data_IF_090731818518
#
_entry.id   IF_090731818518
#
_cell.length_a   1.000
_cell.length_b   1.000
_cell.length_c   1.000
_cell.angle_alpha   90.00
_cell.angle_beta   90.00
_cell.angle_gamma   90.00
#
_symmetry.space_group_name_H-M   'P 1'
#
loop_
_entity.id
_entity.type
_entity.pdbx_description
1 polymer ?
#
# COMPACT_ATOMS: atom_id res chain seq x y z
N UNK A 1 3.93 16.90 43.42
CA UNK A 1 4.65 16.65 42.11
C UNK A 1 5.56 15.73 41.79
N UNK A 2 5.65 15.08 42.71
CA UNK A 2 7.30 13.87 42.80
C UNK A 2 6.20 12.29 42.09
N UNK A 3 4.77 12.34 42.30
CA UNK A 3 3.95 11.65 41.50
C UNK A 3 4.04 11.47 40.17
N UNK A 4 3.63 12.74 39.20
CA UNK A 4 3.91 13.00 38.12
C UNK A 4 5.17 12.53 38.05
N UNK A 5 6.30 12.40 38.42
CA UNK A 5 7.48 12.19 37.79
C UNK A 5 8.09 11.08 37.76
N UNK A 6 7.14 10.27 38.70
CA UNK A 6 7.37 8.54 38.51
C UNK A 6 6.47 7.84 37.38
N UNK A 7 5.48 8.44 37.31
CA UNK A 7 4.53 8.19 35.79
C UNK A 7 4.95 8.24 35.32
N UNK A 8 5.66 9.43 34.80
CA UNK A 8 6.52 10.09 33.56
C UNK A 8 7.81 8.58 33.30
N UNK A 9 8.58 8.90 34.26
CA UNK A 9 9.61 7.90 34.11
C UNK A 9 9.60 6.58 34.23
N UNK A 10 8.13 5.77 34.87
CA UNK A 10 7.70 4.59 34.24
C UNK A 10 7.10 4.33 33.11
N UNK A 11 6.66 5.43 31.92
CA UNK A 11 6.16 5.59 31.08
C UNK A 11 7.26 5.40 29.94
N UNK A 12 8.09 6.07 30.52
CA UNK A 12 9.44 6.33 29.35
C UNK A 12 10.36 5.48 29.56
N UNK A 13 10.47 4.01 30.63
CA UNK A 13 10.91 2.71 30.90
C UNK A 13 10.01 1.75 30.06
N UNK A 14 9.30 2.12 30.31
CA UNK A 14 8.34 1.01 29.44
C UNK A 14 8.31 1.08 27.80
N UNK A 15 8.74 2.10 26.92
CA UNK A 15 8.91 2.66 26.06
C UNK A 15 10.35 2.40 25.50
N UNK A 16 11.12 1.98 26.29
CA UNK A 16 12.86 1.35 25.77
C UNK A 16 13.13 0.08 25.94
N UNK A 17 11.76 -0.62 25.96
CA UNK A 17 12.16 -2.04 25.39
C UNK A 17 11.15 -2.41 24.22
N UNK A 18 10.62 -1.39 23.64
CA UNK A 18 9.43 -1.77 22.44
C UNK A 18 10.41 -1.39 21.52
N UNK A 19 11.19 -2.08 20.42
CA UNK A 19 11.76 -1.43 19.19
C UNK A 19 10.74 -1.13 18.53
N UNK A 20 10.77 -0.41 17.21
CA UNK A 20 9.48 0.42 16.69
C UNK A 20 9.68 -0.27 15.42
N UNK A 21 8.21 -0.90 15.49
CA UNK A 21 8.05 -1.87 14.15
C UNK A 21 7.76 -0.90 12.70
N UNK A 22 9.13 -0.73 11.77
CA UNK A 22 9.10 -0.53 10.47
C UNK A 22 8.38 -1.42 9.49
N UNK A 23 7.49 -0.53 8.67
CA UNK A 23 6.75 -1.34 8.00
C UNK A 23 6.81 -0.70 6.67
N UNK A 24 7.50 -0.83 5.69
CA UNK A 24 7.74 -0.35 4.61
C UNK A 24 6.40 -0.50 3.11
N UNK A 25 5.95 0.62 3.08
CA UNK A 25 5.10 0.85 1.75
C UNK A 25 5.74 -0.01 0.73
N UNK A 26 5.07 -0.73 0.11
CA UNK A 26 5.20 -1.56 -1.56
C UNK A 26 4.37 -1.48 -2.89
N UNK A 27 4.87 -0.91 -3.61
CA UNK A 27 4.50 -0.99 -4.68
C UNK A 27 4.64 -1.59 -5.62
N UNK A 28 3.39 -2.43 -6.01
CA UNK A 28 3.57 -3.65 -6.54
C UNK A 28 3.27 -3.60 -8.77
N UNK A 29 3.83 -2.64 -8.56
CA UNK A 29 3.66 -1.79 -10.16
C UNK A 29 4.82 -2.36 -10.89
N UNK A 30 6.04 -2.82 -10.74
CA UNK A 30 6.76 -3.61 -11.78
C UNK A 30 6.79 -4.37 -12.38
N UNK A 31 5.62 -4.46 -13.07
CA UNK A 31 5.69 -5.59 -14.14
C UNK A 31 4.60 -4.98 -15.17
N UNK A 32 4.35 -5.56 -16.17
CA UNK A 32 3.73 -5.15 -17.64
C UNK A 32 2.35 -5.54 -17.32
N UNK A 33 1.48 -5.02 -17.33
CA UNK A 33 -0.46 -5.44 -16.98
C UNK A 33 -0.87 -4.56 -18.40
N UNK A 34 -2.42 -4.73 -17.97
CA UNK A 34 -3.13 -5.05 -19.88
C UNK A 34 -3.30 -3.23 -19.74
N UNK A 35 -3.77 -2.71 -18.52
CA UNK A 35 -4.20 -1.00 -18.74
C UNK A 35 -3.09 0.03 -18.71
N UNK A 36 -1.82 -0.67 -17.89
CA UNK A 36 -0.35 0.27 -18.20
C UNK A 36 -0.28 0.49 -19.95
N UNK A 37 -0.67 -0.96 -20.51
CA UNK A 37 -0.03 -1.40 -21.86
C UNK A 37 -0.73 -0.43 -22.84
N UNK A 38 -2.21 -0.07 -22.15
CA UNK A 38 -3.12 0.40 -23.37
C UNK A 38 -3.35 2.45 -22.99
N UNK A 39 -2.55 2.67 -21.61
CA UNK A 39 -2.39 4.15 -21.38
C UNK A 39 -0.86 4.44 -21.73
N UNK A 40 -0.01 3.50 -22.03
CA UNK A 40 1.33 3.91 -21.99
C UNK A 40 1.97 3.12 -23.56
N UNK A 41 1.94 2.33 -23.65
CA UNK A 41 2.42 1.80 -24.72
C UNK A 41 2.69 0.10 -24.13
N UNK A 42 2.78 -1.05 -24.99
CA UNK A 42 3.24 -2.20 -25.07
C UNK A 42 4.27 -2.50 -24.00
N UNK A 43 4.46 -3.72 -22.79
CA UNK A 43 5.60 -3.74 -22.27
C UNK A 43 5.71 -2.27 -21.28
N UNK A 44 5.36 -1.16 -20.86
CA UNK A 44 5.20 -0.13 -19.93
C UNK A 44 5.51 -0.88 -18.69
N UNK A 45 6.28 0.06 -17.90
CA UNK A 45 6.70 -0.51 -16.54
C UNK A 45 7.23 1.18 -16.03
N UNK A 46 7.09 1.38 -14.30
CA UNK A 46 8.03 2.40 -13.98
C UNK A 46 9.39 2.67 -14.60
N UNK A 47 10.13 1.57 -14.94
CA UNK A 47 11.07 1.18 -15.65
C UNK A 47 11.27 2.21 -16.26
N UNK A 48 10.27 2.35 -17.36
CA UNK A 48 10.24 3.23 -18.70
C UNK A 48 10.36 4.68 -18.24
N UNK A 49 9.71 5.34 -17.20
CA UNK A 49 9.73 6.32 -17.13
C UNK A 49 11.42 6.43 -16.49
N UNK A 50 11.92 6.42 -15.70
CA UNK A 50 13.11 6.45 -14.90
C UNK A 50 14.23 6.09 -15.82
N UNK A 51 14.46 4.91 -17.09
CA UNK A 51 15.22 5.17 -18.12
C UNK A 51 14.75 6.55 -19.11
N UNK A 52 13.70 6.84 -19.55
CA UNK A 52 13.41 8.27 -20.04
C UNK A 52 14.27 9.55 -19.19
N UNK A 53 14.39 9.51 -17.84
CA UNK A 53 14.62 11.02 -16.76
C UNK A 53 15.49 11.12 -17.45
N UNK A 54 15.64 12.97 -17.54
CA UNK A 54 16.90 13.52 -18.10
C UNK A 54 17.09 14.72 -16.82
N UNK A 55 18.66 14.91 -16.72
CA UNK A 55 18.90 16.06 -15.60
C UNK A 55 17.85 17.27 -16.21
N UNK A 56 17.55 18.24 -15.35
CA UNK A 56 17.22 19.26 -15.20
C UNK A 56 17.81 20.53 -15.33
N UNK A 57 18.66 20.46 -14.58
CA UNK A 57 19.73 21.16 -13.82
C UNK A 57 21.14 20.73 -13.94
N UNK A 58 22.09 21.51 -14.06
CA UNK A 58 23.61 21.20 -13.51
C UNK A 58 23.70 20.39 -12.40
N UNK A 59 24.53 18.96 -13.04
CA UNK A 59 24.90 18.31 -10.97
C UNK A 59 23.66 17.33 -11.08
N UNK A 60 22.50 17.62 -11.32
CA UNK A 60 21.05 16.79 -11.47
C UNK A 60 21.29 15.21 -11.70
N UNK A 61 21.57 13.99 -11.19
CA UNK A 61 22.01 12.74 -11.37
C UNK A 61 20.43 12.04 -12.13
N UNK A 62 20.31 11.89 -13.29
CA UNK A 62 19.34 11.26 -14.11
C UNK A 62 20.17 10.58 -15.45
N UNK A 63 19.60 9.43 -15.75
CA UNK A 63 18.57 8.56 -15.12
C UNK A 63 18.92 8.13 -13.84
N UNK A 64 18.34 7.79 -13.05
CA UNK A 64 18.77 6.75 -11.43
C UNK A 64 18.61 5.43 -12.11
N UNK A 65 20.25 4.39 -12.09
CA UNK A 65 20.24 2.82 -12.53
C UNK A 65 19.97 2.75 -11.25
N UNK A 66 19.05 1.28 -11.08
CA UNK A 66 19.37 0.47 -10.36
C UNK A 66 20.26 -0.25 -9.84
N UNK A 67 20.85 -0.06 -8.44
CA UNK A 67 21.92 -0.82 -8.09
C UNK A 67 22.06 -2.40 -7.51
N UNK A 68 21.19 -2.37 -6.90
CA UNK A 68 20.48 -3.82 -6.65
C UNK A 68 19.33 -4.41 -7.26
N UNK A 69 19.17 -5.32 -7.79
CA UNK A 69 18.49 -6.34 -8.24
C UNK A 69 17.72 -5.59 -9.69
N UNK A 70 18.92 -4.67 -10.15
CA UNK A 70 18.79 -4.31 -11.41
C UNK A 70 17.36 -3.88 -11.75
N UNK A 71 16.97 -3.95 -13.06
CA UNK A 71 15.68 -3.17 -13.33
C UNK A 71 14.53 -4.56 -13.65
N UNK A 72 14.57 -5.06 -12.14
CA UNK A 72 13.87 -6.66 -11.83
C UNK A 72 12.28 -6.46 -12.56
N UNK A 73 11.28 -7.05 -12.51
CA UNK A 73 10.08 -8.11 -12.77
C UNK A 73 9.36 -8.69 -11.52
N UNK A 74 8.46 -8.05 -11.32
CA UNK A 74 7.52 -8.38 -10.00
C UNK A 74 7.03 -9.57 -9.91
N UNK A 75 6.78 -10.20 -11.66
CA UNK A 75 6.06 -11.31 -11.31
C UNK A 75 7.49 -12.79 -11.41
N UNK A 76 8.45 -12.20 -11.10
CA UNK A 76 9.61 -13.47 -10.43
C UNK A 76 9.40 -13.55 -8.85
N UNK A 77 8.98 -14.54 -9.07
CA UNK A 77 9.31 -14.64 -7.54
C UNK A 77 10.19 -14.88 -6.37
N UNK A 78 11.61 -15.29 -7.01
CA UNK A 78 13.15 -14.87 -6.70
C UNK A 78 13.15 -13.19 -6.84
N UNK A 79 12.75 -12.51 -7.04
CA UNK A 79 13.10 -10.80 -7.05
C UNK A 79 12.11 -10.77 -5.63
N UNK A 80 10.84 -11.09 -5.40
CA UNK A 80 10.33 -10.58 -3.99
C UNK A 80 10.63 -11.03 -3.35
N UNK A 81 11.16 -12.82 -2.85
CA UNK A 81 12.21 -13.35 -2.02
C UNK A 81 13.70 -12.29 -1.93
N UNK A 82 14.11 -11.92 -3.07
CA UNK A 82 15.05 -11.07 -2.32
C UNK A 82 15.20 -9.75 -1.84
N UNK A 83 14.01 -9.21 -2.31
CA UNK A 83 13.54 -8.17 -1.93
C UNK A 83 12.91 -7.86 -0.07
N UNK A 84 12.58 -9.41 0.24
CA UNK A 84 12.08 -9.29 1.22
C UNK A 84 13.44 -9.89 2.12
N UNK A 85 14.21 -10.42 1.30
CA UNK A 85 15.61 -10.47 2.88
C UNK A 85 16.15 -9.04 2.50
N UNK A 86 16.32 -8.25 1.30
CA UNK A 86 17.21 -7.18 1.66
C UNK A 86 16.09 -6.40 2.94
N UNK A 87 15.16 -6.31 2.96
CA UNK A 87 14.24 -5.55 4.03
C UNK A 87 14.43 -5.82 5.32
N UNK A 88 14.60 -7.26 5.23
CA UNK A 88 14.71 -8.07 6.43
C UNK A 88 16.31 -7.77 7.09
N UNK A 89 17.56 -7.86 5.96
CA UNK A 89 18.81 -7.43 6.40
C UNK A 89 18.24 -5.79 7.06
N UNK A 90 17.78 -4.86 6.82
CA UNK A 90 17.78 -3.41 6.62
C UNK A 90 17.06 -3.11 7.70
N UNK A 91 16.32 -4.16 8.74
CA UNK A 91 16.08 -3.70 9.77
C UNK A 91 14.09 -3.80 9.23
N UNK A 92 13.60 -3.69 8.50
CA UNK A 92 12.33 -3.51 8.04
C UNK A 92 11.48 -4.50 8.59
N UNK A 93 10.26 -4.45 9.65
CA UNK A 93 9.69 -5.61 9.78
C UNK A 93 8.87 -6.20 9.08
N UNK A 94 8.20 -5.49 8.28
CA UNK A 94 7.22 -6.09 7.04
C UNK A 94 6.70 -4.92 6.14
N UNK A 95 6.58 -5.42 5.14
CA UNK A 95 5.65 -4.78 3.59
C UNK A 95 4.23 -4.41 4.33
N UNK A 96 3.88 -2.96 3.86
CA UNK A 96 2.12 -3.12 3.29
C UNK A 96 2.24 -2.93 1.60
N UNK A 97 1.65 -3.98 1.37
CA UNK A 97 0.98 -4.04 -0.19
C UNK A 97 0.18 -2.62 -0.36
N UNK A 98 0.74 -1.69 -1.25
CA UNK A 98 -0.69 -1.28 -1.86
C UNK A 98 -1.62 -2.02 -2.72
N UNK A 99 -2.87 -1.87 -2.24
CA UNK A 99 -3.89 -2.88 -2.60
C UNK A 99 -5.00 -1.60 -3.37
N UNK A 100 -5.53 -2.25 -4.55
CA UNK A 100 -6.54 -1.10 -5.55
C UNK A 100 -7.42 -1.61 -5.31
N UNK A 101 -9.04 -1.55 -5.40
CA UNK A 101 -10.41 -1.72 -5.67
C UNK A 101 -11.59 -0.66 -5.81
N UNK A 102 -11.33 -0.51 -7.34
CA UNK A 102 -11.99 0.59 -7.99
C UNK A 102 -13.68 0.50 -8.25
N UNK A 103 -14.21 -0.57 -6.87
CA UNK A 103 -15.62 -0.94 -7.29
C UNK A 103 -16.08 -2.17 -7.93
N UNK A 104 -17.15 -2.42 -7.89
CA UNK A 104 -17.58 -3.55 -8.81
C UNK A 104 -16.55 -5.06 -9.15
N UNK A 105 -15.87 -5.48 -7.57
CA UNK A 105 -14.71 -5.98 -7.90
C UNK A 105 -13.16 -5.50 -9.08
N UNK A 106 -13.47 -4.90 -9.41
CA UNK A 106 -11.91 -3.76 -10.46
C UNK A 106 -11.17 -3.75 -9.44
N UNK A 107 -10.13 -3.92 -9.96
CA UNK A 107 -8.61 -4.41 -9.08
C UNK A 107 -7.40 -4.47 -10.36
N UNK A 108 -6.55 -3.50 -9.79
CA UNK A 108 -5.08 -3.22 -10.62
C UNK A 108 -4.20 -3.89 -9.81
N UNK A 109 -3.08 -4.33 -10.75
CA UNK A 109 -2.23 -4.75 -10.01
C UNK A 109 -2.19 -5.90 -8.83
N UNK A 110 -2.79 -6.68 -9.10
CA UNK A 110 -3.27 -7.45 -8.02
C UNK A 110 -2.36 -8.61 -8.08
N UNK A 111 -1.88 -9.08 -9.55
CA UNK A 111 -1.24 -10.29 -9.95
C UNK A 111 0.22 -10.44 -8.47
N UNK A 112 0.32 -9.79 -8.13
CA UNK A 112 1.87 -9.64 -7.13
C UNK A 112 1.36 -10.09 -6.13
N UNK A 113 0.37 -9.85 -5.58
CA UNK A 113 -0.01 -9.82 -3.91
C UNK A 113 -1.16 -11.07 -4.04
N UNK A 114 -1.61 -11.76 -4.89
CA UNK A 114 -2.46 -12.94 -5.00
C UNK A 114 -1.58 -13.73 -5.35
N UNK A 115 -0.52 -13.61 -5.52
CA UNK A 115 0.53 -15.00 -5.86
C UNK A 115 1.80 -14.71 -3.71
N UNK A 116 1.66 -14.01 -3.73
CA UNK A 116 2.32 -13.56 -2.54
C UNK A 116 1.46 -14.51 -1.59
N UNK A 117 -0.43 -14.10 -1.70
CA UNK A 117 -0.97 -15.33 -0.56
C UNK A 117 -0.98 -16.42 -0.80
N UNK A 118 -1.33 -16.67 -2.39
CA UNK A 118 -1.17 -18.07 -2.52
C UNK A 118 -0.43 -19.37 -2.26
N UNK A 119 0.98 -18.60 -2.64
CA UNK A 119 2.10 -19.50 -2.35
C UNK A 119 2.86 -19.30 -0.92
N UNK A 120 2.42 -18.56 -0.07
CA UNK A 120 2.63 -18.18 0.84
C UNK A 120 4.30 -17.28 1.36
N UNK A 121 5.06 -17.15 -0.14
CA UNK A 121 5.87 -16.24 -0.41
C UNK A 121 6.10 -14.79 -0.61
N UNK A 122 6.97 -14.08 -0.27
CA UNK A 122 8.33 -14.64 0.55
C UNK A 122 7.36 -14.51 1.65
N UNK A 123 8.22 -15.41 2.81
CA UNK A 123 7.78 -15.56 4.13
C UNK A 123 8.56 -14.44 5.05
N UNK A 124 7.96 -13.37 4.62
CA UNK A 124 7.62 -11.88 4.86
C UNK A 124 6.16 -11.39 5.46
N UNK A 125 6.32 -10.49 7.31
CA UNK A 125 5.26 -10.14 7.54
C UNK A 125 4.90 -8.94 6.41
N UNK A 126 3.21 -8.81 6.33
CA UNK A 126 2.65 -8.12 5.49
C UNK A 126 0.93 -7.86 6.07
N UNK A 127 1.03 -6.07 5.34
CA UNK A 127 -0.64 -5.59 5.40
C UNK A 127 -0.98 -5.37 4.43
N UNK A 128 -2.05 -4.80 3.97
CA UNK A 128 -2.34 -4.10 3.11
C UNK A 128 -2.97 -1.92 3.37
N UNK A 129 -2.89 -2.14 2.50
CA UNK A 129 -3.27 -0.36 2.27
C UNK A 129 -3.72 -0.62 0.92
N UNK A 130 -5.45 0.31 1.38
CA UNK A 130 -6.01 0.75 0.39
C UNK A 130 -5.67 2.52 -0.43
N UNK A 131 -5.12 2.05 -1.75
CA UNK A 131 -4.82 3.12 -2.59
C UNK A 131 -6.58 3.84 -2.94
N UNK A 132 -7.26 4.26 -2.36
CA UNK A 132 -8.65 4.26 -2.70
C UNK A 132 -9.08 5.61 -3.35
N UNK A 133 -7.97 6.06 -4.40
CA UNK A 133 -8.74 7.23 -4.91
C UNK A 133 -8.70 6.80 -6.68
N UNK A 134 -9.10 7.77 -7.33
CA UNK A 134 -9.12 8.14 -8.86
C UNK A 134 -7.88 7.62 -9.27
N UNK A 135 -7.42 7.95 -10.30
CA UNK A 135 -6.45 7.81 -11.15
C UNK A 135 -5.96 8.46 -12.13
N UNK A 136 -5.56 9.61 -12.61
CA UNK A 136 -5.01 10.75 -13.63
C UNK A 136 -3.59 10.57 -14.47
N UNK A 137 -3.78 10.63 -15.51
CA UNK A 137 -2.89 11.37 -16.46
C UNK A 137 -2.03 12.40 -15.97
N UNK A 138 -1.10 12.55 -15.53
CA UNK A 138 -0.54 13.63 -14.97
C UNK A 138 -0.17 14.95 -16.27
N UNK A 139 -0.85 15.69 -16.69
CA UNK A 139 0.42 16.33 -17.58
C UNK A 139 1.14 17.21 -17.16
N UNK A 140 2.63 16.42 -17.70
CA UNK A 140 3.28 17.22 -16.76
C UNK A 140 4.22 18.39 -18.21
N UNK A 141 3.61 18.56 -18.63
CA UNK A 141 4.00 19.56 -20.02
C UNK A 141 3.60 21.10 -19.56
N UNK A 142 5.12 21.71 -18.72
CA UNK A 142 4.99 23.28 -18.01
C UNK A 142 4.60 24.25 -18.67
N UNK A 143 4.36 23.89 -20.43
CA UNK A 143 4.26 24.85 -21.54
C UNK A 143 2.72 24.85 -21.62
N UNK A 144 2.25 23.47 -21.40
CA UNK A 144 0.19 23.43 -21.31
C UNK A 144 -0.05 23.73 -20.01
N UNK A 145 -0.60 25.04 -19.92
CA UNK A 145 -1.14 25.48 -18.74
C UNK A 145 -2.37 25.02 -18.36
N UNK A 146 -3.41 25.19 -19.83
CA UNK A 146 -4.73 24.46 -20.06
C UNK A 146 -5.06 22.57 -20.56
N UNK A 147 -4.17 22.07 -20.08
CA UNK A 147 -4.17 20.54 -20.59
C UNK A 147 -4.89 20.06 -18.89
N UNK A 148 -5.87 19.46 -18.53
CA UNK A 148 -6.60 18.75 -17.87
C UNK A 148 -5.85 17.23 -17.89
N UNK A 149 -5.69 16.89 -16.61
CA UNK A 149 -5.69 15.19 -16.58
C UNK A 149 -6.57 14.78 -16.91
N UNK A 150 -6.38 13.85 -17.61
CA UNK A 150 -6.90 12.81 -17.95
C UNK A 150 -7.63 11.26 -17.11
N UNK A 151 -8.45 11.49 -17.00
CA UNK A 151 -8.88 10.27 -16.20
C UNK A 151 -8.97 9.26 -16.85
N UNK A 152 -7.77 8.28 -16.00
CA UNK A 152 -7.34 6.63 -16.24
C UNK A 152 -8.65 5.43 -15.75
N UNK A 153 -9.02 5.96 -14.36
CA UNK A 153 -9.51 5.16 -13.57
C UNK A 153 -10.20 5.66 -12.70
N UNK A 154 -11.94 5.52 -12.82
CA UNK A 154 -12.52 6.59 -11.48
C UNK A 154 -12.35 5.19 -10.29
N UNK A 155 -12.71 5.66 -9.06
CA UNK A 155 -12.82 4.88 -7.59
C UNK A 155 -14.07 5.50 -7.11
N UNK A 156 -14.89 4.06 -7.51
CA UNK A 156 -16.50 3.94 -7.39
C UNK A 156 -16.61 3.60 -5.32
N UNK A 157 -17.61 3.68 -5.00
CA UNK A 157 -18.27 3.39 -4.04
C UNK A 157 -19.58 3.21 -4.20
N UNK A 158 -19.89 1.93 -4.24
CA UNK A 158 -21.21 1.44 -5.04
C UNK A 158 -21.92 0.85 -3.58
N UNK A 159 -21.42 1.09 -2.61
CA UNK A 159 -22.66 1.00 -1.25
C UNK A 159 -22.16 -1.03 -1.01
N UNK A 160 -23.39 -1.24 -0.08
CA UNK A 160 -22.99 -2.46 0.88
C UNK A 160 -22.38 -3.36 0.51
N UNK A 161 -23.34 -4.14 -0.97
CA UNK A 161 -22.75 -4.92 -1.70
C UNK A 161 -21.07 -5.04 -2.06
N UNK A 162 -20.95 -4.13 -2.68
CA UNK A 162 -19.53 -3.47 -2.83
C UNK A 162 -18.40 -3.34 -2.07
N UNK A 163 -19.09 -3.39 -0.87
CA UNK A 163 -18.38 -2.95 0.70
C UNK A 163 -17.33 -4.49 1.15
N UNK A 164 -19.00 -5.49 0.89
CA UNK A 164 -18.69 -6.37 0.92
C UNK A 164 -18.20 -7.38 0.20
N UNK A 165 -17.73 -7.27 -1.21
CA UNK A 165 -17.11 -7.81 -2.19
C UNK A 165 -15.84 -7.98 -1.64
N UNK A 166 -15.20 -6.15 -1.28
CA UNK A 166 -13.95 -6.26 -1.09
C UNK A 166 -13.56 -6.40 0.57
N UNK A 167 -14.48 -6.88 1.09
CA UNK A 167 -13.78 -7.32 2.60
C UNK A 167 -13.81 -8.76 2.30
N UNK A 168 -14.32 -9.81 1.60
CA UNK A 168 -14.43 -10.45 1.27
C UNK A 168 -13.19 -11.23 0.80
N UNK A 169 -13.02 -10.23 -0.40
CA UNK A 169 -11.12 -10.58 -0.56
C UNK A 169 -9.90 -10.05 0.30
N UNK A 170 -10.44 -8.83 0.61
CA UNK A 170 -9.50 -8.78 1.57
C UNK A 170 -9.31 -9.92 3.31
N UNK A 171 -10.27 -10.16 3.63
CA UNK A 171 -10.29 -11.06 4.90
C UNK A 171 -9.57 -12.45 4.94
N UNK A 172 -9.36 -12.80 3.19
CA UNK A 172 -8.53 -14.01 3.26
C UNK A 172 -6.87 -13.16 3.43
N UNK A 173 -6.44 -12.31 3.31
CA UNK A 173 -5.34 -12.00 3.61
C UNK A 173 -4.99 -11.74 5.04
N UNK A 174 -6.31 -10.98 6.05
CA UNK A 174 -5.80 -11.15 7.66
C UNK A 174 -5.72 -12.46 8.13
N UNK A 175 -6.14 -13.99 7.34
CA UNK A 175 -5.85 -14.67 7.99
C UNK A 175 -4.84 -15.09 7.87
N UNK A 176 -3.91 -14.80 7.03
CA UNK A 176 -2.61 -15.08 6.86
C UNK A 176 -1.43 -15.32 8.29
N UNK A 177 -0.96 -16.51 8.24
CA UNK A 177 -0.41 -16.20 9.53
C UNK A 177 0.41 -15.37 9.52
N UNK A 178 0.83 -14.45 8.50
CA UNK A 178 2.37 -13.34 8.10
C UNK A 178 1.72 -11.87 8.42
N UNK A 179 0.23 -12.13 8.22
CA UNK A 179 0.11 -10.99 8.23
C UNK A 179 0.10 -10.19 9.67
N UNK A 180 0.03 -8.65 9.67
CA UNK A 180 0.29 -7.85 10.80
C UNK A 180 -0.36 -7.45 11.45
N UNK A 181 -0.72 -7.79 12.83
CA UNK A 181 -1.59 -7.74 13.69
C UNK A 181 -1.42 -6.20 14.75
N UNK A 182 -1.98 -5.71 15.13
CA UNK A 182 -1.76 -4.75 16.44
C UNK A 182 -2.87 -4.66 17.17
N UNK A 183 -2.41 -5.20 18.47
CA UNK A 183 -4.16 -5.37 19.60
C UNK A 183 -4.55 -6.44 19.46
N UNK A 184 -4.45 -7.43 18.48
CA UNK A 184 -5.23 -8.58 17.78
C UNK A 184 -6.12 -8.33 17.01
N UNK A 185 -5.86 -7.24 16.47
CA UNK A 185 -6.79 -6.47 14.85
C UNK A 185 -6.13 -6.74 13.97
N UNK A 186 -6.08 -7.11 12.69
CA UNK A 186 -5.26 -7.23 11.25
C UNK A 186 -5.33 -5.31 11.07
N UNK A 187 -4.19 -4.87 10.60
CA UNK A 187 -3.80 -3.79 10.52
C UNK A 187 -4.59 -3.78 8.95
N UNK A 188 -5.18 -2.73 8.34
CA UNK A 188 -5.45 -2.06 7.29
C UNK A 188 -5.31 -0.63 7.09
N UNK A 189 -4.75 -0.25 6.22
CA UNK A 189 -4.16 1.34 5.48
C UNK A 189 -5.50 1.73 4.93
N UNK A 190 -5.61 2.97 5.18
CA UNK A 190 -6.95 3.70 4.29
C UNK A 190 -6.15 4.69 3.31
N UNK A 191 -5.33 5.43 2.27
CA UNK A 191 -4.94 6.48 1.85
C UNK A 191 -5.71 7.83 1.80
N UNK A 192 -7.02 7.78 1.80
CA UNK A 192 -7.41 8.63 1.76
C UNK A 192 -9.24 8.60 2.52
N UNK A 193 -9.24 9.05 3.75
CA UNK A 193 -10.61 8.94 4.58
C UNK A 193 -11.71 10.10 4.28
N UNK A 194 -11.18 11.18 3.15
CA UNK A 194 -12.15 12.39 3.18
C UNK A 194 -12.80 11.44 2.51
N UNK A 195 -12.70 11.34 1.66
CA UNK A 195 -14.28 10.27 0.29
C UNK A 195 -14.46 9.29 0.62
N UNK A 196 -14.19 8.34 2.12
CA UNK A 196 -14.76 7.43 1.93
C UNK A 196 -15.78 7.49 2.43
N UNK A 197 -16.96 6.57 2.21
CA UNK A 197 -18.96 6.83 2.74
C UNK A 197 -18.44 6.52 4.39
N UNK A 198 -19.11 7.34 4.78
CA UNK A 198 -19.21 6.63 6.23
C UNK A 198 -19.95 5.42 7.35
N UNK A 199 -20.17 5.17 6.14
CA UNK A 199 -20.76 3.31 6.61
C UNK A 199 -19.94 2.47 6.17
N UNK A 200 -18.78 2.62 5.43
CA UNK A 200 -17.67 1.80 4.78
C UNK A 200 -17.09 1.00 6.57
N UNK A 201 -17.00 1.85 7.09
CA UNK A 201 -16.16 1.56 8.62
C UNK A 201 -16.82 0.16 9.09
N UNK A 202 -18.25 0.81 9.21
CA UNK A 202 -19.06 0.22 9.78
C UNK A 202 -19.69 -0.96 9.82
N UNK A 203 -19.41 -1.43 8.45
CA UNK A 203 -19.85 -2.50 7.58
C UNK A 203 -18.37 -3.51 7.89
N UNK A 204 -17.16 -2.73 7.43
CA UNK A 204 -16.01 -3.72 7.65
C UNK A 204 -16.15 -4.16 9.45
N UNK A 205 -16.11 -3.04 9.92
CA UNK A 205 -15.77 -3.59 11.73
C UNK A 205 -16.95 -4.34 11.81
N UNK A 206 -18.04 -4.73 11.57
CA UNK A 206 -19.35 -5.51 11.66
C UNK A 206 -19.03 -7.12 11.17
N UNK A 207 -18.51 -6.86 10.14
CA UNK A 207 -17.74 -8.25 9.56
C UNK A 207 -16.77 -8.44 9.87
N UNK A 208 -15.86 -8.16 10.22
CA UNK A 208 -14.55 -8.42 11.27
C UNK A 208 -15.13 -9.30 12.36
N UNK A 209 -15.89 -8.83 13.13
CA UNK A 209 -16.24 -9.01 14.49
C UNK A 209 -17.50 -10.63 14.07
N UNK A 210 -17.90 -10.56 13.51
CA UNK A 210 -18.63 -11.88 12.59
C UNK A 210 -17.80 -13.41 12.51
N UNK A 211 -16.42 -12.57 11.62
CA UNK A 211 -15.65 -13.29 11.07
C UNK A 211 -14.56 -13.99 12.36
N UNK A 212 -15.13 -13.62 13.43
CA UNK A 212 -13.94 -13.80 15.35
C UNK A 212 -12.88 -13.53 14.93
N UNK A 213 -12.92 -11.74 14.09
CA UNK A 213 -11.70 -10.63 14.89
C UNK A 213 -12.38 -9.97 15.75
N UNK A 214 -11.57 -9.36 16.47
CA UNK A 214 -11.48 -8.53 17.40
C UNK A 214 -12.22 -7.11 16.94
N UNK A 215 -11.45 -6.66 15.52
CA UNK A 215 -11.83 -5.45 14.75
C UNK A 215 -11.17 -5.28 13.89
N UNK A 216 -10.66 -4.32 13.06
CA UNK A 216 -9.90 -4.05 12.35
C UNK A 216 -9.05 -2.63 12.86
N UNK A 217 -7.47 -3.15 12.74
CA UNK A 217 -6.82 -1.67 13.33
C UNK A 217 -6.45 -0.61 12.04
N UNK A 218 -7.52 0.15 11.75
CA UNK A 218 -7.27 1.44 10.54
C UNK A 218 -6.24 2.15 10.70
N UNK A 219 -5.44 2.48 9.76
CA UNK A 219 -4.43 3.39 9.81
C UNK A 219 -5.13 4.45 8.51
N UNK A 220 -5.23 5.47 8.87
CA UNK A 220 -5.25 6.59 8.26
C UNK A 220 -4.05 7.32 7.95
N UNK A 221 -3.75 7.39 6.68
CA UNK A 221 -2.54 8.49 5.79
C UNK A 221 -3.09 10.04 5.88
N UNK A 222 -3.82 10.49 5.46
CA UNK A 222 -4.44 11.66 5.27
C UNK A 222 -4.82 11.56 6.20
N UNK A 223 -5.16 12.08 7.64
CA UNK A 223 -6.16 13.05 8.50
C UNK A 223 -5.83 14.50 8.39
N UNK A 224 -6.88 14.79 7.95
CA UNK A 224 -6.55 16.67 8.07
C UNK A 224 -6.93 16.73 9.59
N UNK A 225 -5.83 17.42 9.97
CA UNK A 225 -5.89 18.26 11.20
C UNK A 225 -6.97 18.79 11.41
N UNK A 226 -7.79 18.78 12.47
CA UNK A 226 -9.00 19.44 12.95
C UNK A 226 -8.31 21.03 13.13
N UNK A 227 -9.16 21.68 11.81
CA UNK A 227 -9.63 23.60 11.61
C UNK A 227 -9.71 23.81 12.99
#
# INVERSE_FOLDING_TARGET
HLSIRRQRQMCIRDSDNMKPKIIALYLPQYYPFKENNEWWGTGFTEWTNVGKAKPLFKGHYQPRVPADLGYYDLRLPCIREQQAQLAKEAGVYGFCYWHYWFGNGRRLMNLVFDEVLSTGKPDFPFCLGWANHSWYAKNWNISDTKGKDRLLIEQEFLGVDDFRMHYEYVRKAFRDSRYIYQDDMPVFMIYDSHNLPDDFIVYWLKWAKEDGFKGIYLSLIHISEPT
#
